data_IF_087074305624
#
_entry.id   IF_087074305624
#
_cell.length_a   1.000
_cell.length_b   1.000
_cell.length_c   1.000
_cell.angle_alpha   90.00
_cell.angle_beta   90.00
_cell.angle_gamma   90.00
#
_symmetry.space_group_name_H-M   'P 1'
#
loop_
_entity.id
_entity.type
_entity.pdbx_description
1 polymer ?
#
# COMPACT_ATOMS: atom_id res chain seq x y z
N UNK A 1 -2.56 14.49 -5.92
CA UNK A 1 -2.84 13.07 -5.96
C UNK A 1 -1.44 12.36 -5.64
N UNK A 2 -0.26 12.47 -5.56
CA UNK A 2 0.58 11.12 -5.51
C UNK A 2 0.54 10.53 -3.81
N UNK A 3 0.09 11.55 -2.70
CA UNK A 3 0.29 11.31 -1.71
C UNK A 3 -0.36 9.82 -1.23
N UNK A 4 -1.19 9.16 -1.89
CA UNK A 4 -2.41 8.21 -1.92
C UNK A 4 -1.95 6.83 -1.50
N UNK A 5 -0.01 6.73 -2.17
CA UNK A 5 0.00 4.94 -2.58
C UNK A 5 0.94 5.62 -1.15
N UNK A 6 1.30 6.58 -1.01
CA UNK A 6 3.32 6.79 -0.30
C UNK A 6 2.97 5.86 1.41
N UNK A 7 1.71 6.22 1.98
CA UNK A 7 2.27 5.74 3.25
C UNK A 7 1.37 4.26 3.39
N UNK A 8 1.39 4.14 2.03
CA UNK A 8 0.61 2.38 2.14
C UNK A 8 1.59 1.79 1.34
N UNK A 9 2.92 2.02 0.01
CA UNK A 9 3.54 1.62 -0.35
C UNK A 9 4.83 1.59 0.97
N UNK A 10 5.19 2.39 1.90
CA UNK A 10 5.69 2.67 3.14
C UNK A 10 6.09 1.64 4.19
N UNK A 11 4.32 1.48 4.85
CA UNK A 11 3.90 0.49 5.31
C UNK A 11 3.67 -1.02 4.45
N UNK A 12 4.10 -1.35 3.91
CA UNK A 12 4.12 -2.42 3.40
C UNK A 12 5.48 -2.58 2.95
N UNK A 13 6.45 -1.91 2.91
CA UNK A 13 7.83 -2.36 2.96
C UNK A 13 8.70 -2.56 4.11
N UNK A 14 8.32 -1.66 5.09
CA UNK A 14 8.63 -1.87 6.41
C UNK A 14 7.86 -2.66 7.03
N UNK A 15 8.33 -3.54 8.17
CA UNK A 15 7.23 -3.89 9.00
C UNK A 15 6.02 -3.19 9.94
N UNK A 16 5.21 -3.69 10.06
CA UNK A 16 3.83 -2.79 10.71
C UNK A 16 4.23 -1.70 11.72
N UNK A 17 5.42 -1.69 12.36
CA UNK A 17 5.85 -1.28 13.60
C UNK A 17 6.67 0.13 13.42
N UNK A 18 6.62 0.25 11.99
CA UNK A 18 7.19 1.60 11.59
C UNK A 18 6.37 2.89 11.39
N UNK A 19 5.87 3.63 12.80
CA UNK A 19 5.43 4.72 12.50
C UNK A 19 6.44 5.85 12.15
N UNK A 20 6.45 6.81 11.33
CA UNK A 20 7.49 8.15 11.50
C UNK A 20 7.01 8.58 12.19
N UNK A 21 7.66 8.67 13.41
CA UNK A 21 7.90 9.34 14.92
C UNK A 21 8.78 9.22 15.97
N UNK A 22 10.22 8.85 16.01
CA UNK A 22 11.08 9.51 16.98
C UNK A 22 12.38 9.86 16.24
N UNK A 23 12.06 11.08 15.82
CA UNK A 23 13.28 11.85 15.61
C UNK A 23 13.45 13.13 17.00
N UNK A 24 14.60 12.01 17.60
CA UNK A 24 15.00 12.66 18.73
C UNK A 24 15.25 11.52 20.18
N UNK A 25 16.75 11.00 20.38
CA UNK A 25 16.79 10.99 22.12
C UNK A 25 16.77 9.51 21.89
N UNK A 26 18.15 8.70 21.28
CA UNK A 26 18.79 7.77 21.53
C UNK A 26 19.90 7.80 22.02
N UNK A 27 19.83 7.90 23.77
CA UNK A 27 21.03 7.84 24.52
C UNK A 27 20.96 7.04 25.61
N UNK A 28 21.85 5.45 25.86
CA UNK A 28 22.44 4.70 26.64
C UNK A 28 21.04 4.42 27.80
N UNK A 29 20.83 2.92 26.77
CA UNK A 29 20.22 1.84 27.84
C UNK A 29 20.98 0.32 28.29
N UNK A 30 21.67 -0.62 29.16
CA UNK A 30 22.05 -1.12 28.66
C UNK A 30 21.63 -2.78 28.03
N UNK A 31 22.51 -3.86 27.00
CA UNK A 31 21.60 -4.59 26.69
C UNK A 31 21.04 -5.67 27.30
N UNK A 32 20.59 -5.44 28.27
CA UNK A 32 20.09 -6.79 28.99
C UNK A 32 18.18 -6.91 28.82
N UNK A 33 17.96 -5.66 28.56
CA UNK A 33 16.57 -5.33 28.80
C UNK A 33 15.85 -5.58 27.94
N UNK A 34 16.40 -5.29 26.24
CA UNK A 34 15.67 -5.09 24.93
C UNK A 34 14.97 -6.82 24.93
N UNK A 35 13.94 -6.98 24.58
CA UNK A 35 12.54 -7.66 24.16
C UNK A 35 13.12 -8.26 22.85
N UNK A 36 13.06 -9.65 22.84
CA UNK A 36 13.23 -10.09 21.41
C UNK A 36 12.65 -9.44 19.84
N UNK A 37 11.76 -8.92 20.42
CA UNK A 37 10.48 -8.04 19.44
C UNK A 37 11.31 -6.73 18.98
N UNK A 38 12.02 -5.87 19.27
CA UNK A 38 12.92 -4.94 19.37
C UNK A 38 14.01 -4.53 18.58
N UNK A 39 14.14 -6.05 17.82
CA UNK A 39 15.83 -5.79 16.70
C UNK A 39 14.90 -5.13 15.16
N UNK A 40 15.58 -3.59 14.86
CA UNK A 40 15.70 -3.14 13.51
C UNK A 40 15.75 -4.67 13.09
N UNK A 41 14.72 -4.29 11.73
CA UNK A 41 14.72 -4.95 10.54
C UNK A 41 16.41 -4.97 9.99
N UNK A 42 16.60 -6.32 9.38
CA UNK A 42 18.08 -6.31 8.87
C UNK A 42 18.22 -5.24 7.72
N UNK A 43 19.40 -4.99 7.66
CA UNK A 43 19.10 -3.73 6.78
C UNK A 43 19.91 -4.73 5.28
N UNK A 44 18.63 -5.69 4.21
CA UNK A 44 18.91 -6.01 3.07
C UNK A 44 17.60 -5.88 2.52
N UNK A 45 18.02 -5.91 0.91
CA UNK A 45 17.19 -6.42 -0.10
C UNK A 45 15.57 -6.43 -0.34
N UNK A 46 15.47 -5.11 -1.10
CA UNK A 46 14.24 -4.69 -1.37
C UNK A 46 14.02 -4.71 -3.21
N UNK A 47 12.70 -5.59 -3.79
CA UNK A 47 12.33 -5.51 -5.09
C UNK A 47 10.84 -5.49 -4.89
N UNK A 48 10.23 -3.69 -5.47
CA UNK A 48 8.98 -3.72 -5.67
C UNK A 48 8.88 -3.91 -6.99
N UNK A 49 7.67 -4.66 -7.54
CA UNK A 49 7.33 -4.75 -8.58
C UNK A 49 5.93 -4.35 -8.57
N UNK A 50 5.89 -3.31 -9.95
CA UNK A 50 4.61 -2.56 -10.11
C UNK A 50 3.95 -3.31 -11.30
N UNK A 51 3.02 -3.61 -10.94
CA UNK A 51 1.85 -4.70 -12.34
C UNK A 51 0.79 -3.55 -12.21
N UNK A 52 1.23 -2.73 -13.59
CA UNK A 52 0.48 -1.76 -14.14
C UNK A 52 -0.72 -1.77 -14.95
N UNK A 53 -1.28 -1.00 -15.03
CA UNK A 53 -2.36 -0.68 -16.44
C UNK A 53 -2.10 0.10 -16.58
N UNK A 54 -1.92 0.09 -18.17
CA UNK A 54 -1.69 1.02 -19.30
C UNK A 54 -3.12 1.42 -19.75
N UNK A 55 -3.13 3.05 -19.25
CA UNK A 55 -4.03 3.82 -20.18
C UNK A 55 -4.57 5.31 -19.18
N UNK A 56 -3.95 6.40 -19.72
CA UNK A 56 -4.54 7.53 -19.09
C UNK A 56 -4.74 8.84 -18.21
N UNK A 57 -4.01 7.97 -17.22
CA UNK A 57 -3.74 8.93 -15.54
C UNK A 57 -3.22 10.18 -16.38
N UNK A 58 -4.69 11.35 -16.63
CA UNK A 58 -3.79 12.55 -16.69
C UNK A 58 -2.52 13.01 -16.18
N UNK A 59 -2.94 12.03 -14.65
CA UNK A 59 -2.01 12.94 -13.27
C UNK A 59 -0.95 12.53 -12.85
N UNK A 60 -0.20 11.23 -13.54
CA UNK A 60 1.08 10.26 -13.46
C UNK A 60 0.76 8.89 -12.48
N UNK A 61 1.21 8.09 -12.98
CA UNK A 61 1.00 7.04 -11.81
C UNK A 61 1.13 7.09 -10.56
N UNK A 62 0.36 6.83 -9.51
CA UNK A 62 0.26 7.16 -7.95
C UNK A 62 1.82 6.22 -7.20
N UNK A 63 2.02 5.32 -7.96
CA UNK A 63 2.90 4.14 -7.52
C UNK A 63 4.48 4.28 -7.57
N UNK A 64 4.36 4.87 -9.20
CA UNK A 64 5.40 5.24 -9.77
C UNK A 64 6.17 6.91 -8.66
N UNK A 65 5.40 7.79 -8.58
CA UNK A 65 5.73 8.90 -7.56
C UNK A 65 6.05 8.56 -6.55
N UNK A 66 5.00 8.08 -5.73
CA UNK A 66 4.92 7.83 -4.02
C UNK A 66 6.56 6.92 -4.12
N UNK A 67 6.83 5.81 -4.39
CA UNK A 67 8.59 5.04 -4.79
C UNK A 67 9.12 5.91 -4.53
N UNK A 68 9.36 7.22 -5.94
CA UNK A 68 10.26 8.19 -5.98
C UNK A 68 10.40 9.10 -5.08
N UNK A 69 9.54 9.44 -4.31
CA UNK A 69 9.70 10.20 -2.97
C UNK A 69 9.75 9.26 -1.90
N UNK A 70 9.54 8.18 -1.49
CA UNK A 70 10.52 7.52 -0.68
C UNK A 70 11.66 7.12 -1.10
N UNK A 71 11.85 6.86 -2.13
CA UNK A 71 13.68 6.97 -2.71
C UNK A 71 13.96 8.50 -2.63
N UNK A 72 13.87 9.71 -2.71
CA UNK A 72 14.39 11.00 -2.18
C UNK A 72 14.91 10.95 -1.13
N UNK A 73 13.22 10.65 -0.01
CA UNK A 73 13.97 10.87 1.03
C UNK A 73 14.56 9.57 1.88
N UNK A 74 15.05 8.50 1.29
CA UNK A 74 16.12 7.59 1.90
C UNK A 74 15.23 6.92 2.60
N UNK A 75 14.00 6.57 2.66
CA UNK A 75 13.00 5.54 3.15
C UNK A 75 13.05 4.21 2.52
N UNK A 76 13.43 4.13 1.55
CA UNK A 76 14.03 3.13 0.99
C UNK A 76 15.00 1.85 1.07
N UNK A 77 15.05 0.52 1.07
CA UNK A 77 16.49 -0.09 1.68
C UNK A 77 16.93 0.62 -0.16
N UNK A 78 18.84 0.27 0.31
CA UNK A 78 19.51 0.79 -0.59
C UNK A 78 19.59 0.23 -2.19
N UNK A 79 18.96 -1.37 -1.44
CA UNK A 79 19.29 -2.32 -2.94
C UNK A 79 17.69 -2.48 -2.94
N UNK A 80 16.93 -1.80 -3.44
CA UNK A 80 15.58 -1.31 -4.09
C UNK A 80 15.29 -1.18 -5.68
N UNK A 81 14.70 -1.93 -6.33
CA UNK A 81 14.62 -1.73 -7.60
C UNK A 81 13.32 -1.51 -7.97
N UNK A 82 12.90 -1.20 -8.90
CA UNK A 82 11.63 -1.02 -9.25
C UNK A 82 10.96 -1.42 -11.09
N UNK A 83 10.34 -2.87 -10.86
CA UNK A 83 10.03 -3.29 -12.12
C UNK A 83 8.28 -3.00 -12.59
N UNK A 84 8.20 -2.52 -13.32
CA UNK A 84 7.23 -2.08 -14.53
C UNK A 84 6.40 -3.26 -15.11
N UNK A 85 5.26 -3.50 -15.31
CA UNK A 85 4.29 -4.93 -15.55
C UNK A 85 3.35 -4.30 -16.31
N UNK A 86 2.95 -4.72 -17.73
CA UNK A 86 2.00 -4.34 -18.47
C UNK A 86 2.17 -4.90 -19.85
N UNK A 87 1.25 -4.90 -20.51
CA UNK A 87 0.57 -4.99 -21.18
C UNK A 87 1.25 -4.69 -22.41
N UNK A 88 1.35 -3.07 -22.54
CA UNK A 88 1.75 -2.22 -23.40
C UNK A 88 3.51 -2.39 -24.29
N UNK A 89 3.89 -2.21 -24.60
CA UNK A 89 5.55 -2.50 -25.30
C UNK A 89 6.28 -1.20 -24.97
N UNK A 90 6.51 -0.97 -24.11
CA UNK A 90 7.01 0.55 -23.36
C UNK A 90 8.45 0.31 -22.83
N UNK A 91 9.28 1.58 -22.90
CA UNK A 91 10.80 1.01 -22.54
C UNK A 91 10.95 2.03 -20.94
N UNK A 92 11.49 2.08 -20.16
CA UNK A 92 12.02 3.06 -19.14
C UNK A 92 11.68 4.46 -19.30
N UNK A 93 12.14 4.55 -20.76
CA UNK A 93 12.48 6.39 -20.99
C UNK A 93 11.26 6.52 -21.50
N UNK A 94 10.23 6.32 -21.83
CA UNK A 94 8.92 6.01 -22.29
C UNK A 94 8.20 6.36 -20.71
N UNK A 95 8.56 5.57 -19.81
CA UNK A 95 7.91 5.52 -18.64
C UNK A 95 8.48 6.88 -17.68
N UNK A 96 9.71 7.44 -17.95
CA UNK A 96 10.49 8.48 -17.93
C UNK A 96 9.64 10.13 -17.90
N UNK A 97 9.70 10.28 -19.01
CA UNK A 97 8.74 11.09 -20.12
C UNK A 97 7.16 10.98 -19.21
N UNK A 98 6.53 10.46 -19.14
CA UNK A 98 5.21 10.02 -18.77
C UNK A 98 5.23 10.87 -17.73
N UNK A 99 6.25 10.43 -16.17
CA UNK A 99 5.79 10.62 -14.95
C UNK A 99 6.82 11.58 -14.51
N UNK A 100 8.04 12.17 -15.23
CA UNK A 100 8.73 13.70 -14.97
C UNK A 100 7.65 14.70 -14.54
N UNK A 101 6.79 14.76 -15.53
CA UNK A 101 6.24 16.10 -15.08
C UNK A 101 5.29 15.89 -13.63
N UNK A 102 5.07 14.81 -13.53
CA UNK A 102 4.68 14.76 -12.07
C UNK A 102 5.74 14.62 -10.91
N UNK A 103 6.91 14.73 -10.85
CA UNK A 103 7.69 14.53 -9.65
C UNK A 103 8.03 16.24 -9.28
N UNK A 104 8.17 17.22 -9.81
CA UNK A 104 8.24 17.99 -9.55
C UNK A 104 9.67 18.16 -8.72
N UNK A 105 10.62 17.90 -10.05
CA UNK A 105 11.96 17.44 -9.38
C UNK A 105 12.86 19.04 -9.09
N UNK A 106 13.33 19.26 -8.32
CA UNK A 106 14.61 20.28 -7.59
C UNK A 106 15.77 20.25 -8.49
N UNK A 107 16.23 21.26 -8.66
CA UNK A 107 17.49 21.22 -9.51
C UNK A 107 18.74 19.91 -9.23
N UNK A 108 18.44 20.51 -7.45
CA UNK A 108 19.44 19.78 -6.85
C UNK A 108 19.12 18.02 -6.36
N UNK A 109 17.88 17.39 -7.42
CA UNK A 109 17.53 16.28 -7.25
C UNK A 109 18.06 15.47 -8.12
N UNK A 110 18.23 16.18 -9.35
CA UNK A 110 19.10 15.74 -11.03
C UNK A 110 19.49 14.09 -10.49
N UNK A 111 20.64 14.04 -9.74
CA UNK A 111 21.22 13.15 -9.57
C UNK A 111 20.51 11.72 -9.11
N UNK A 112 19.73 12.17 -7.91
CA UNK A 112 18.89 11.53 -7.74
C UNK A 112 17.41 10.89 -8.45
N UNK A 113 17.53 11.44 -9.59
CA UNK A 113 16.44 10.92 -10.40
C UNK A 113 16.96 10.26 -11.45
N UNK A 114 17.98 10.58 -11.88
CA UNK A 114 19.33 9.09 -12.95
C UNK A 114 19.65 7.98 -11.86
N UNK A 115 19.57 8.10 -10.52
CA UNK A 115 20.34 6.86 -9.76
C UNK A 115 18.65 5.95 -9.91
N UNK A 116 17.44 6.57 -9.40
CA UNK A 116 16.41 6.43 -9.05
C UNK A 116 15.41 5.15 -10.92
N UNK A 117 15.90 6.37 -11.85
CA UNK A 117 15.52 5.68 -13.00
C UNK A 117 16.43 4.65 -13.64
N UNK A 118 17.78 4.83 -13.23
CA UNK A 118 18.91 3.27 -13.29
C UNK A 118 18.26 2.21 -12.61
N UNK A 119 17.70 2.07 -11.71
CA UNK A 119 17.01 1.04 -10.79
C UNK A 119 15.88 0.71 -10.86
N UNK A 120 15.07 1.34 -12.50
CA UNK A 120 13.61 1.33 -13.21
C UNK A 120 14.01 0.35 -14.02
N UNK A 121 12.92 -0.85 -14.19
CA UNK A 121 13.06 -1.42 -15.51
C UNK A 121 11.70 -1.70 -15.75
N UNK A 122 11.26 -2.60 -17.15
CA UNK A 122 9.95 -2.58 -17.72
C UNK A 122 10.17 -4.44 -18.47
N UNK A 123 8.81 -4.89 -18.10
CA UNK A 123 8.60 -6.08 -18.86
C UNK A 123 7.50 -6.06 -19.49
N UNK A 124 7.47 -6.50 -20.77
CA UNK A 124 5.89 -6.48 -21.22
C UNK A 124 5.06 -7.54 -21.28
N UNK A 125 3.84 -8.27 -21.13
CA UNK A 125 3.19 -9.60 -20.77
C UNK A 125 2.03 -9.32 -20.44
N UNK A 126 1.12 -10.68 -20.87
CA UNK A 126 -0.39 -10.43 -20.76
C UNK A 126 -0.64 -10.95 -19.26
N UNK A 127 -2.10 -10.55 -18.87
CA UNK A 127 -1.77 -11.16 -17.43
C UNK A 127 -2.83 -12.50 -16.92
N UNK A 128 -2.80 -13.41 -18.18
CA UNK A 128 -3.60 -14.00 -18.20
C UNK A 128 -2.09 -15.27 -18.58
N UNK A 129 -1.15 -15.00 -19.46
CA UNK A 129 -0.45 -16.03 -19.84
C UNK A 129 0.82 -16.45 -19.21
N UNK A 130 0.95 -17.62 -18.50
CA UNK A 130 2.11 -18.34 -17.51
C UNK A 130 3.36 -17.88 -18.19
N UNK A 131 3.52 -17.63 -19.84
CA UNK A 131 4.77 -17.67 -19.82
C UNK A 131 5.31 -16.33 -19.95
N UNK A 132 4.72 -15.18 -19.64
CA UNK A 132 4.74 -13.78 -19.43
C UNK A 132 4.93 -13.11 -18.37
N UNK A 133 4.55 -13.98 -17.16
CA UNK A 133 4.96 -14.25 -15.93
C UNK A 133 6.41 -15.29 -15.70
N UNK A 134 6.50 -16.03 -16.21
CA UNK A 134 7.88 -17.04 -16.22
C UNK A 134 8.87 -15.63 -16.38
N UNK A 135 9.06 -14.79 -17.77
CA UNK A 135 10.00 -14.36 -18.21
C UNK A 135 9.98 -12.73 -17.22
N UNK A 136 8.73 -12.16 -16.25
CA UNK A 136 8.93 -11.43 -15.65
C UNK A 136 9.71 -12.15 -14.37
N UNK A 137 9.26 -12.91 -13.80
CA UNK A 137 9.95 -14.31 -13.23
C UNK A 137 11.15 -13.84 -13.00
N UNK A 138 12.15 -14.30 -14.30
CA UNK A 138 13.85 -14.44 -14.97
C UNK A 138 14.19 -13.08 -14.87
N UNK A 139 13.19 -12.20 -15.21
CA UNK A 139 14.12 -10.75 -15.09
C UNK A 139 14.48 -10.14 -13.71
N UNK A 140 13.14 -10.74 -12.60
CA UNK A 140 13.34 -10.30 -10.77
C UNK A 140 14.58 -11.07 -10.63
N UNK A 141 14.89 -12.23 -10.99
CA UNK A 141 15.90 -13.30 -10.36
C UNK A 141 17.02 -12.72 -11.21
N UNK A 142 17.42 -12.14 -12.29
CA UNK A 142 18.21 -11.51 -12.96
C UNK A 142 18.87 -9.92 -12.17
N UNK A 143 17.90 -9.62 -11.39
CA UNK A 143 18.53 -8.32 -10.50
C UNK A 143 19.54 -9.26 -9.51
N UNK A 144 20.28 -7.83 -8.71
CA UNK A 144 21.19 -7.93 -7.67
C UNK A 144 20.53 -8.40 -6.85
N UNK A 145 20.93 -9.95 -6.17
CA UNK A 145 20.38 -10.29 -5.31
C UNK A 145 18.96 -10.73 -5.23
N UNK A 146 18.27 -10.85 -6.91
CA UNK A 146 16.99 -11.42 -6.95
C UNK A 146 16.28 -12.23 -6.45
N UNK A 147 17.49 -13.60 -6.49
CA UNK A 147 16.90 -14.74 -5.78
C UNK A 147 16.45 -14.32 -4.06
N UNK A 148 17.43 -13.31 -3.59
CA UNK A 148 16.65 -13.46 -1.86
C UNK A 148 16.31 -12.15 -1.87
N UNK A 149 15.61 -11.58 -2.54
CA UNK A 149 14.79 -10.52 -2.37
C UNK A 149 13.69 -10.27 -2.20
N UNK A 150 13.37 -9.14 -1.31
CA UNK A 150 11.73 -9.35 -0.85
C UNK A 150 10.67 -8.55 -1.92
N UNK A 151 9.88 -9.01 -2.44
CA UNK A 151 9.26 -8.82 -3.91
C UNK A 151 7.76 -8.87 -2.92
N UNK A 152 7.62 -7.65 -3.57
CA UNK A 152 6.23 -6.49 -3.29
C UNK A 152 5.49 -6.26 -4.66
N UNK A 153 4.71 -7.25 -4.56
CA UNK A 153 3.66 -6.80 -5.88
C UNK A 153 2.69 -5.47 -5.59
N UNK A 154 2.23 -4.54 -6.50
CA UNK A 154 1.64 -3.49 -6.63
C UNK A 154 0.54 -3.44 -7.20
N UNK A 155 -0.66 -4.03 -7.07
CA UNK A 155 -1.82 -4.67 -8.39
C UNK A 155 -2.79 -3.49 -8.75
N UNK A 156 -1.83 -2.33 -9.67
CA UNK A 156 -2.81 -1.25 -10.03
C UNK A 156 -3.34 -1.77 -11.40
N UNK A 157 -4.30 -2.93 -10.94
CA UNK A 157 -5.03 -3.35 -12.37
C UNK A 157 -7.00 -3.06 -11.86
N UNK A 158 -7.23 -3.47 -13.22
CA UNK A 158 -8.66 -3.59 -13.20
C UNK A 158 -9.13 -5.04 -11.82
N UNK A 159 -10.36 -5.02 -11.68
CA UNK A 159 -10.83 -6.22 -10.86
C UNK A 159 -11.04 -7.25 -11.54
N UNK A 160 -11.00 -7.73 -13.11
CA UNK A 160 -11.20 -8.24 -13.63
C UNK A 160 -10.46 -9.14 -13.68
N UNK A 161 -9.10 -8.72 -13.73
CA UNK A 161 -7.95 -9.60 -13.84
C UNK A 161 -7.13 -10.13 -12.73
N UNK A 162 -7.56 -9.68 -11.37
CA UNK A 162 -6.84 -9.58 -10.18
C UNK A 162 -6.94 -11.54 -9.81
N UNK A 163 -7.56 -12.17 -10.73
CA UNK A 163 -7.71 -13.62 -10.07
C UNK A 163 -6.43 -14.44 -11.17
N UNK A 164 -6.50 -14.02 -11.84
CA UNK A 164 -5.09 -14.43 -13.33
C UNK A 164 -3.95 -13.94 -12.70
N UNK A 165 -3.98 -12.82 -12.38
CA UNK A 165 -2.72 -12.14 -11.83
C UNK A 165 -2.10 -12.77 -10.47
N UNK A 166 -3.13 -12.97 -9.17
CA UNK A 166 -2.49 -13.32 -8.48
C UNK A 166 -2.12 -14.79 -8.33
N UNK A 167 -3.19 -15.52 -9.04
CA UNK A 167 -2.36 -17.07 -9.68
C UNK A 167 -1.16 -17.12 -10.10
N UNK A 168 -1.36 -16.59 -11.30
CA UNK A 168 -0.03 -16.35 -12.06
C UNK A 168 1.45 -16.07 -11.17
N UNK A 169 1.30 -14.94 -10.35
CA UNK A 169 2.13 -14.51 -9.16
C UNK A 169 2.95 -15.65 -8.49
N UNK A 170 1.81 -16.35 -7.75
CA UNK A 170 1.77 -17.24 -6.89
C UNK A 170 2.92 -18.75 -7.54
N UNK A 171 2.43 -18.70 -8.92
CA UNK A 171 3.25 -20.01 -9.70
C UNK A 171 4.30 -19.50 -10.07
N UNK A 172 4.40 -18.46 -10.50
CA UNK A 172 5.66 -18.30 -10.97
C UNK A 172 6.73 -17.04 -10.35
N UNK A 173 6.03 -16.19 -9.82
CA UNK A 173 6.90 -15.14 -9.41
C UNK A 173 7.46 -15.21 -8.14
N UNK A 174 7.07 -16.15 -6.42
CA UNK A 174 7.29 -16.23 -5.92
C UNK A 174 8.70 -16.37 -5.63
N UNK A 175 9.53 -15.08 -5.13
CA UNK A 175 10.73 -15.70 -4.34
C UNK A 175 10.88 -16.06 -3.36
N UNK A 176 11.91 -16.54 -2.99
CA UNK A 176 12.19 -18.05 -2.25
C UNK A 176 13.40 -17.55 -0.50
N UNK A 177 14.30 -16.88 -0.97
CA UNK A 177 15.06 -16.11 0.22
C UNK A 177 14.77 -14.82 0.92
N UNK A 178 13.19 -13.63 0.30
CA UNK A 178 12.54 -13.03 1.14
C UNK A 178 11.43 -12.96 0.90
N UNK A 179 10.44 -12.54 1.78
CA UNK A 179 9.08 -12.27 1.72
C UNK A 179 8.52 -11.50 0.83
N UNK A 180 7.58 -12.35 0.67
CA UNK A 180 6.46 -12.27 -1.02
C UNK A 180 4.97 -11.52 -0.01
N UNK A 181 4.69 -10.74 -0.66
CA UNK A 181 3.73 -9.42 -0.03
C UNK A 181 2.85 -9.27 -1.17
N UNK A 182 1.46 -8.75 -1.89
CA UNK A 182 0.79 -8.08 -2.57
C UNK A 182 -0.27 -7.22 -2.16
N UNK A 183 -0.09 -5.91 -2.59
CA UNK A 183 -0.91 -5.21 -2.50
C UNK A 183 -2.16 -4.86 -3.28
N UNK A 184 -2.76 -4.72 -3.30
CA UNK A 184 -4.99 -4.83 -3.83
C UNK A 184 -5.24 -4.09 -3.59
N UNK A 185 -5.71 -2.76 -4.90
CA UNK A 185 -6.57 -2.04 -4.42
C UNK A 185 -8.31 -2.08 -4.64
N UNK A 186 -9.06 -1.30 -4.20
CA UNK A 186 -10.28 -1.45 -4.48
C UNK A 186 -10.39 -1.03 -5.79
N UNK A 187 -11.75 -1.80 -6.30
CA UNK A 187 -12.97 -2.47 -5.56
C UNK A 187 -12.72 -3.79 -4.94
N UNK A 188 -12.88 -4.07 -3.71
CA UNK A 188 -13.11 -5.41 -3.18
C UNK A 188 -14.22 -6.25 -3.77
N UNK A 189 -14.60 -6.38 -4.58
CA UNK A 189 -16.42 -7.00 -4.82
C UNK A 189 -17.25 -5.77 -4.86
N UNK A 190 -18.62 -6.16 -5.21
CA UNK A 190 -19.92 -5.17 -5.18
C UNK A 190 -20.82 -5.56 -4.01
N UNK A 191 -20.25 -6.31 -3.70
CA UNK A 191 -21.72 -6.90 -2.95
C UNK A 191 -20.68 -8.50 -1.90
N UNK A 192 -21.48 -8.15 -0.45
CA UNK A 192 -20.70 -9.86 -0.17
C UNK A 192 -20.47 -10.89 -0.70
N UNK A 193 -21.19 -11.11 -1.61
CA UNK A 193 -20.62 -12.16 -2.06
C UNK A 193 -19.42 -12.39 -3.31
N UNK A 194 -19.68 -11.34 -3.95
CA UNK A 194 -18.02 -11.30 -5.33
C UNK A 194 -17.04 -10.68 -3.86
N UNK A 195 -17.27 -9.90 -3.08
CA UNK A 195 -16.01 -10.12 -1.89
C UNK A 195 -15.75 -10.90 -1.14
N UNK A 196 -16.31 -12.01 -1.00
CA UNK A 196 -16.18 -13.59 -0.25
C UNK A 196 -15.53 -14.64 -1.35
N UNK A 197 -15.94 -14.29 -2.64
CA UNK A 197 -15.44 -15.01 -3.48
C UNK A 197 -13.72 -14.26 -3.97
N UNK A 198 -13.79 -13.13 -4.22
CA UNK A 198 -12.04 -12.34 -4.18
C UNK A 198 -11.59 -12.91 -2.89
N UNK A 199 -11.71 -12.34 -1.95
CA UNK A 199 -10.91 -12.95 -0.42
C UNK A 199 -10.82 -14.11 -0.30
N UNK A 200 -11.85 -15.09 -0.34
CA UNK A 200 -11.67 -16.49 -0.66
C UNK A 200 -10.61 -17.23 -2.00
N UNK A 201 -10.36 -16.59 -2.94
CA UNK A 201 -9.73 -16.67 -3.99
C UNK A 201 -8.17 -16.37 -3.60
N UNK A 202 -7.92 -15.50 -2.75
CA UNK A 202 -6.76 -14.84 -2.44
C UNK A 202 -5.91 -15.17 -1.17
N UNK A 203 -7.22 -15.55 -0.54
CA UNK A 203 -6.83 -16.17 0.85
C UNK A 203 -6.27 -17.78 0.91
N UNK A 204 -7.05 -18.51 -0.57
CA UNK A 204 -6.12 -19.80 -1.00
C UNK A 204 -4.46 -19.53 -1.35
N UNK A 205 -4.18 -18.26 -1.63
CA UNK A 205 -3.04 -18.13 -2.76
C UNK A 205 -1.90 -17.88 -1.44
N UNK A 206 -2.33 -16.62 -1.04
CA UNK A 206 -1.29 -15.97 0.18
C UNK A 206 -2.33 -16.07 1.49
N UNK A 207 -1.29 -16.14 2.21
CA UNK A 207 -1.33 -15.94 3.99
C UNK A 207 -1.89 -14.41 4.02
N UNK A 208 -2.41 -14.48 5.20
CA UNK A 208 -3.03 -12.85 5.82
C UNK A 208 -2.14 -11.64 5.93
N UNK A 209 -0.29 -12.29 6.33
CA UNK A 209 -0.03 -11.66 6.64
C UNK A 209 1.05 -10.94 5.09
N UNK A 210 0.95 -11.62 4.17
CA UNK A 210 1.32 -11.17 2.72
C UNK A 210 0.13 -10.23 1.95
N UNK A 211 -1.11 -10.04 2.46
CA UNK A 211 -1.95 -9.29 1.50
C UNK A 211 -2.38 -7.77 2.21
N UNK A 212 -2.33 -6.82 1.73
CA UNK A 212 -2.55 -5.25 1.89
C UNK A 212 -3.09 -4.74 0.91
N UNK A 213 -4.75 -4.64 1.64
CA UNK A 213 -5.76 -4.00 1.21
C UNK A 213 -5.92 -2.37 1.62
N UNK A 214 -5.60 -2.06 0.22
CA UNK A 214 -4.99 0.00 0.13
C UNK A 214 -6.78 0.09 0.47
N UNK A 215 -6.74 0.89 1.32
CA UNK A 215 -7.57 2.17 1.35
C UNK A 215 -6.91 3.21 2.17
N UNK A 216 -6.86 3.62 1.18
CA UNK A 216 -5.66 5.60 0.77
C UNK A 216 -6.50 6.59 2.30
N UNK A 217 -7.58 6.39 3.09
CA UNK A 217 -7.94 6.84 3.85
C UNK A 217 -7.33 6.85 5.41
N UNK A 218 -6.61 5.38 5.19
CA UNK A 218 -6.28 5.23 6.74
C UNK A 218 -4.15 5.93 6.52
N UNK A 219 -4.06 5.96 5.48
CA UNK A 219 -2.89 6.81 5.26
C UNK A 219 -2.99 8.26 5.95
N UNK A 220 -4.08 9.01 5.73
CA UNK A 220 -3.92 10.19 5.87
C UNK A 220 -3.59 10.57 7.50
N UNK A 221 -2.70 11.28 7.66
CA UNK A 221 -2.17 11.77 8.93
C UNK A 221 -3.45 12.38 9.92
N UNK A 222 -4.51 12.84 9.58
CA UNK A 222 -5.25 13.46 10.80
C UNK A 222 -6.32 12.09 11.06
N UNK A 223 -6.42 11.31 10.43
CA UNK A 223 -6.64 9.69 10.38
C UNK A 223 -5.97 8.78 11.24
N UNK A 224 -4.38 8.94 11.30
CA UNK A 224 -3.83 7.93 11.86
C UNK A 224 -3.94 8.97 13.27
N UNK A 225 -4.28 9.82 13.45
CA UNK A 225 -3.88 11.03 14.73
C UNK A 225 -5.31 10.57 15.46
N UNK A 226 -6.28 9.69 14.97
CA UNK A 226 -7.64 9.44 15.77
C UNK A 226 -7.13 8.58 16.67
N UNK A 227 -6.05 7.64 16.68
CA UNK A 227 -5.42 6.65 17.69
C UNK A 227 -4.73 7.66 18.95
N UNK A 228 -3.94 8.47 18.61
CA UNK A 228 -2.92 8.86 19.48
C UNK A 228 -3.92 10.19 20.55
N UNK A 229 -4.98 10.57 19.56
CA UNK A 229 -5.99 11.37 20.26
C UNK A 229 -6.43 10.66 21.67
N UNK A 230 -7.48 9.95 21.36
CA UNK A 230 -8.03 8.73 21.30
C UNK A 230 -7.14 8.12 23.05
N UNK A 231 -6.44 7.74 22.66
CA UNK A 231 -5.96 6.62 23.54
C UNK A 231 -4.12 7.52 24.38
N UNK A 232 -3.97 8.30 23.61
CA UNK A 232 -2.71 9.03 24.32
C UNK A 232 -3.09 9.96 25.01
N UNK A 233 -4.47 10.31 25.45
CA UNK A 233 -4.35 11.72 26.33
C UNK A 233 -5.61 11.06 27.14
N UNK A 234 -5.43 10.97 28.43
CA UNK A 234 -6.04 11.06 29.62
C UNK A 234 -7.33 11.81 29.74
N UNK A 235 -7.71 13.20 29.43
CA UNK A 235 -8.79 13.68 29.04
C UNK A 235 -9.80 13.46 28.29
N UNK A 236 -9.63 12.97 26.64
CA UNK A 236 -10.77 11.72 26.12
C UNK A 236 -11.16 10.54 26.70
N UNK A 237 -10.29 9.67 26.80
CA UNK A 237 -10.53 8.42 27.68
C UNK A 237 -11.78 8.90 28.40
N UNK A 238 -12.27 9.12 29.52
CA UNK A 238 -13.82 9.18 30.10
C UNK A 238 -15.05 10.07 29.65
N UNK A 239 -14.49 10.65 28.43
CA UNK A 239 -15.79 11.17 28.00
C UNK A 239 -16.13 11.06 26.14
N UNK A 240 -15.00 9.67 25.94
CA UNK A 240 -15.25 9.42 24.98
C UNK A 240 -16.02 8.11 24.69
N UNK A 241 -17.86 8.22 25.33
CA UNK A 241 -18.91 6.97 25.50
C UNK A 241 -20.65 7.79 25.53
N UNK A 242 -21.08 6.73 25.56
CA UNK A 242 -22.71 7.10 25.13
C UNK A 242 -22.92 8.05 26.42
N UNK A 243 -22.30 8.33 27.15
CA UNK A 243 -23.03 9.05 28.25
C UNK A 243 -22.69 10.62 28.33
N UNK A 244 -21.84 11.00 27.75
CA UNK A 244 -21.30 12.08 27.47
C UNK A 244 -20.92 12.71 25.51
N UNK A 245 -21.38 11.76 24.64
CA UNK A 245 -21.66 11.82 23.37
C UNK A 245 -22.93 11.95 22.59
N UNK A 246 -23.61 12.86 22.52
CA UNK A 246 -24.61 12.57 22.29
C UNK A 246 -24.96 12.59 20.47
N UNK A 247 -23.74 12.70 19.46
CA UNK A 247 -23.87 12.38 18.00
C UNK A 247 -22.40 12.18 17.62
N UNK A 248 -21.87 11.02 16.57
CA UNK A 248 -21.10 11.37 15.65
C UNK A 248 -21.32 11.33 14.33
N UNK A 249 -20.49 12.73 13.76
CA UNK A 249 -20.79 12.87 12.44
C UNK A 249 -19.60 12.61 11.76
N UNK A 250 -19.85 12.02 10.54
CA UNK A 250 -18.72 11.94 9.49
C UNK A 250 -18.87 12.47 8.44
N UNK A 251 -18.31 13.35 7.84
CA UNK A 251 -18.86 13.65 6.35
C UNK A 251 -17.85 13.75 5.98
N UNK A 252 -18.06 13.47 4.19
CA UNK A 252 -17.04 13.62 2.88
C UNK A 252 -18.15 14.58 1.53
N UNK A 253 -17.43 15.39 1.11
CA UNK A 253 -17.74 16.71 0.58
C UNK A 253 -16.56 16.71 -0.85
N UNK A 254 -16.98 17.12 -2.10
CA UNK A 254 -16.29 16.96 -2.95
C UNK A 254 -16.49 18.24 -3.81
N UNK A 255 -15.85 19.33 -4.10
CA UNK A 255 -16.33 20.46 -4.74
C UNK A 255 -16.83 20.45 -6.52
N UNK A 256 -16.82 18.83 -6.54
CA UNK A 256 -16.82 18.80 -7.90
C UNK A 256 -17.64 17.45 -8.26
N UNK A 257 -18.02 17.38 -9.76
CA UNK A 257 -18.83 15.89 -9.70
C UNK A 257 -18.56 14.56 -10.26
N UNK A 258 -18.58 14.26 -11.22
CA UNK A 258 -18.50 13.24 -11.37
C UNK A 258 -17.38 12.93 -12.77
N UNK A 259 -17.01 14.15 -13.59
CA UNK A 259 -15.54 14.43 -14.20
C UNK A 259 -15.12 13.33 -15.04
N UNK A 260 -16.12 12.88 -15.91
CA UNK A 260 -16.02 11.82 -17.16
C UNK A 260 -16.04 10.75 -16.42
N UNK A 261 -16.06 10.71 -14.86
CA UNK A 261 -16.05 9.18 -14.48
C UNK A 261 -17.54 8.55 -14.27
N UNK A 262 -18.43 9.46 -14.54
CA UNK A 262 -19.88 9.05 -14.78
C UNK A 262 -19.88 7.28 -15.18
N UNK A 263 -19.34 6.71 -15.86
CA UNK A 263 -20.19 5.38 -16.39
C UNK A 263 -19.38 4.65 -15.17
N UNK A 264 -18.58 4.63 -14.48
CA UNK A 264 -17.65 4.02 -13.66
C UNK A 264 -19.04 4.23 -12.17
N UNK A 265 -19.15 5.60 -11.98
CA UNK A 265 -20.00 6.08 -10.62
C UNK A 265 -21.20 5.41 -10.88
N UNK A 266 -21.85 5.65 -11.85
CA UNK A 266 -23.03 5.03 -12.21
C UNK A 266 -23.24 3.78 -11.94
N UNK A 267 -22.32 2.62 -11.85
CA UNK A 267 -22.46 1.32 -11.94
C UNK A 267 -22.17 1.19 -10.23
N UNK A 268 -21.53 1.89 -9.47
CA UNK A 268 -20.85 1.48 -8.40
C UNK A 268 -21.82 2.39 -7.03
N UNK A 269 -22.13 3.96 -7.48
CA UNK A 269 -22.80 4.76 -6.44
C UNK A 269 -21.72 5.01 -5.30
N UNK A 270 -22.34 6.09 -4.90
CA UNK A 270 -21.42 6.89 -3.51
C UNK A 270 -21.52 5.77 -2.07
N UNK A 271 -22.52 4.73 -1.91
CA UNK A 271 -22.75 4.15 -0.71
C UNK A 271 -20.99 3.29 -1.03
N UNK A 272 -21.03 2.90 -2.38
CA UNK A 272 -19.87 1.52 -2.42
C UNK A 272 -18.44 2.14 -3.01
N UNK A 273 -18.33 3.74 -3.30
CA UNK A 273 -17.34 4.37 -3.61
C UNK A 273 -16.59 4.99 -2.42
N UNK A 274 -17.45 5.06 -1.85
CA UNK A 274 -16.97 6.30 -0.47
C UNK A 274 -17.63 5.87 1.02
N UNK A 275 -18.60 5.58 1.14
CA UNK A 275 -19.23 4.93 2.64
C UNK A 275 -18.65 3.74 3.22
N UNK A 276 -18.67 2.71 2.25
CA UNK A 276 -18.48 1.10 2.76
C UNK A 276 -17.60 1.07 2.96
N UNK A 277 -16.22 1.92 2.61
CA UNK A 277 -14.61 2.02 2.77
C UNK A 277 -14.26 3.30 3.58
N UNK A 278 -14.04 3.95 2.82
CA UNK A 278 -13.61 5.56 3.72
C UNK A 278 -14.63 5.67 5.13
N UNK A 279 -15.69 6.34 5.03
CA UNK A 279 -15.98 7.02 6.09
C UNK A 279 -16.32 5.71 7.06
N UNK A 280 -16.71 4.05 6.84
CA UNK A 280 -16.56 3.14 7.52
C UNK A 280 -15.50 2.65 8.22
N UNK A 281 -14.06 2.87 7.47
CA UNK A 281 -13.14 2.54 8.39
C UNK A 281 -12.78 3.63 9.35
N UNK A 282 -13.18 4.77 9.00
CA UNK A 282 -13.25 6.22 10.03
C UNK A 282 -13.90 5.83 11.39
N UNK A 283 -15.05 5.55 11.00
CA UNK A 283 -16.31 5.06 12.01
C UNK A 283 -15.39 3.92 12.91
N UNK A 284 -14.76 2.54 12.66
CA UNK A 284 -14.06 1.90 13.35
C UNK A 284 -13.24 2.20 14.00
N UNK A 285 -12.16 3.10 13.81
CA UNK A 285 -11.31 3.98 14.38
C UNK A 285 -11.63 4.76 15.49
N UNK A 286 -13.12 5.65 15.30
CA UNK A 286 -13.83 6.27 16.25
C UNK A 286 -14.39 5.10 17.31
N UNK A 287 -15.00 4.43 16.79
CA UNK A 287 -15.72 3.36 17.75
C UNK A 287 -14.81 2.22 18.30
N UNK A 288 -13.64 2.00 17.83
CA UNK A 288 -13.05 0.73 18.43
C UNK A 288 -13.10 1.03 20.10
N UNK A 289 -12.27 -0.10 21.02
CA UNK A 289 -12.03 0.56 22.11
C UNK A 289 -10.59 0.72 22.16
N UNK A 290 -10.03 0.77 23.51
CA UNK A 290 -8.39 0.83 23.86
C UNK A 290 -7.89 -0.64 23.22
N UNK A 291 -6.88 -0.82 22.41
CA UNK A 291 -6.58 -2.10 22.22
C UNK A 291 -5.35 -2.43 22.71
N UNK A 292 -5.12 -3.97 23.04
CA UNK A 292 -4.35 -4.59 24.23
C UNK A 292 -2.85 -3.84 23.83
N UNK A 293 -2.49 -4.11 22.64
CA UNK A 293 -1.36 -3.19 22.25
C UNK A 293 -1.47 -2.20 20.83
N UNK A 294 -0.36 -1.84 20.45
CA UNK A 294 -0.19 -0.48 18.92
C UNK A 294 0.37 -1.47 18.32
N UNK A 295 0.53 -3.08 18.08
CA UNK A 295 0.32 -4.16 17.43
C UNK A 295 -0.89 -4.20 16.25
N UNK A 296 -0.44 -4.25 14.85
CA UNK A 296 -1.34 -4.65 13.73
C UNK A 296 -2.71 -5.44 14.22
N UNK A 297 -2.44 -6.36 14.63
CA UNK A 297 -3.50 -7.30 14.80
C UNK A 297 -4.39 -7.16 15.66
N UNK A 298 -4.08 -6.64 16.84
CA UNK A 298 -4.56 -6.10 18.23
C UNK A 298 -5.54 -4.80 18.04
N UNK A 299 -5.03 -3.95 17.29
CA UNK A 299 -5.65 -3.10 16.45
C UNK A 299 -6.85 -3.43 15.69
N UNK A 300 -6.35 -4.23 14.48
CA UNK A 300 -7.43 -4.65 13.74
C UNK A 300 -8.87 -5.48 14.57
N UNK A 301 -8.27 -6.25 15.47
CA UNK A 301 -8.88 -6.69 16.33
C UNK A 301 -10.21 -6.31 16.58
N UNK A 302 -9.96 -4.87 17.27
CA UNK A 302 -10.44 -3.92 18.08
C UNK A 302 -11.78 -3.56 16.77
N UNK A 303 -11.15 -2.81 15.54
CA UNK A 303 -11.92 -2.48 14.59
C UNK A 303 -13.15 -3.79 14.00
N UNK A 304 -12.40 -4.81 13.71
CA UNK A 304 -13.67 -5.80 13.77
C UNK A 304 -14.54 -5.88 14.97
N UNK A 305 -14.05 -6.21 16.16
CA UNK A 305 -15.22 -7.00 17.12
C UNK A 305 -16.07 -5.77 17.62
N UNK A 306 -16.33 -4.75 16.99
CA UNK A 306 -17.63 -3.80 17.27
C UNK A 306 -18.09 -2.81 15.81
N UNK A 307 -17.64 -3.42 14.32
CA UNK A 307 -18.13 -3.44 13.27
C UNK A 307 -19.03 -3.65 12.97
N UNK A 308 -19.15 -5.36 13.52
CA UNK A 308 -20.04 -6.46 13.26
C UNK A 308 -21.08 -6.71 14.51
#
# INVERSE_FOLDING_TARGET
>A
MGHRAFPCLFAAMTSPLSVPGRLGQEEDLPDHLVSPSSRPPPPSRGCVVVTRRHSGLASGDPTELSSRWLFRDGLLPDDTYVVGYARSQLTVADIRKQSQPYFKVEPDEQKKLEEFFARNSYVSGTYDDSTSFRRLNAHLDALHNGDKANRLFYLALPPSVYEHVTRNIKECCMGHGGWNRIIVEKPFGKDLESSNKLSNHIASLFREDQIYRIDHYLGKEMVQNLMVLRFGNRIFGPVWNRDNVACVILTFKEPFGTEGRGGYFNEFGIIRDVMQNHLLQMLCLVAMEKPASTDSDDVRDEKVGRCT
#
